data_IF_620524827051
#
_entry.id   IF_620524827051
#
_cell.length_a   1.000
_cell.length_b   1.000
_cell.length_c   1.000
_cell.angle_alpha   90.00
_cell.angle_beta   90.00
_cell.angle_gamma   90.00
#
_symmetry.space_group_name_H-M   'P 1'
#
loop_
_entity.id
_entity.type
_entity.pdbx_description
1 polymer ?
#
# COMPACT_ATOMS: atom_id res chain seq x y z
N UNK A 1 -29.08 -7.36 7.80
CA UNK A 1 -28.47 -8.11 7.68
C UNK A 1 -28.38 -9.46 8.91
N UNK A 2 -27.83 -10.37 7.84
CA UNK A 2 -27.40 -11.47 9.06
C UNK A 2 -26.29 -11.15 9.51
N UNK A 3 -26.88 -11.82 10.92
CA UNK A 3 -24.99 -11.93 12.09
C UNK A 3 -23.84 -12.29 11.26
N UNK A 4 -23.92 -12.81 10.49
CA UNK A 4 -22.68 -13.15 10.02
C UNK A 4 -21.82 -12.24 8.93
N UNK A 5 -23.38 -11.77 8.09
CA UNK A 5 -22.96 -10.40 7.02
C UNK A 5 -22.17 -9.46 8.36
N UNK A 6 -23.03 -9.47 9.13
CA UNK A 6 -22.62 -8.10 10.02
C UNK A 6 -21.14 -8.00 10.70
N UNK A 7 -21.15 -9.34 10.76
CA UNK A 7 -19.04 -9.43 11.33
C UNK A 7 -18.35 -9.37 10.23
N UNK A 8 -18.41 -9.97 9.12
CA UNK A 8 -17.52 -10.08 7.96
C UNK A 8 -17.33 -8.51 7.60
N UNK A 9 -18.56 -7.43 7.74
CA UNK A 9 -18.69 -6.21 7.33
C UNK A 9 -17.63 -5.59 8.60
N UNK A 10 -17.53 -5.84 9.93
CA UNK A 10 -16.64 -5.85 10.95
C UNK A 10 -15.50 -6.25 10.43
N UNK A 11 -15.10 -7.06 10.24
CA UNK A 11 -13.61 -7.52 10.22
C UNK A 11 -12.91 -6.50 8.91
N UNK A 12 -13.83 -6.54 7.46
CA UNK A 12 -13.19 -5.99 6.70
C UNK A 12 -12.81 -4.28 7.09
N UNK A 13 -14.14 -3.35 7.57
CA UNK A 13 -13.74 -2.35 8.36
C UNK A 13 -12.23 -2.57 8.99
N UNK A 14 -12.01 -3.28 10.21
CA UNK A 14 -11.42 -3.11 11.00
C UNK A 14 -9.71 -3.20 10.02
N UNK A 15 -9.64 -4.54 9.46
CA UNK A 15 -8.31 -4.67 8.10
C UNK A 15 -8.29 -3.53 7.11
N UNK A 16 -9.30 -2.79 6.67
CA UNK A 16 -9.55 -1.64 5.75
C UNK A 16 -8.81 -0.55 7.14
N UNK A 17 -9.15 0.04 8.02
CA UNK A 17 -8.46 1.23 8.86
C UNK A 17 -7.04 0.82 9.25
N UNK A 18 -7.24 -0.45 9.17
CA UNK A 18 -5.69 -1.05 9.81
C UNK A 18 -4.70 -1.24 9.01
N UNK A 19 -5.03 -0.81 7.49
CA UNK A 19 -4.23 -0.96 6.26
C UNK A 19 -4.09 0.40 5.98
N UNK A 20 -5.09 1.73 6.35
CA UNK A 20 -4.41 2.94 6.06
C UNK A 20 -3.59 3.01 7.38
N UNK A 21 -3.77 2.84 8.71
CA UNK A 21 -2.93 3.58 9.33
C UNK A 21 -1.81 2.30 9.41
N UNK A 22 -1.06 2.24 8.80
CA UNK A 22 0.02 0.97 8.25
C UNK A 22 0.97 1.82 6.86
N UNK A 23 0.07 1.98 6.20
CA UNK A 23 0.27 2.77 4.96
C UNK A 23 0.45 4.51 5.48
N UNK A 24 0.24 5.59 6.30
CA UNK A 24 -0.09 6.32 6.90
C UNK A 24 1.67 6.08 8.09
N UNK A 25 2.01 5.32 8.65
CA UNK A 25 2.77 4.83 9.01
C UNK A 25 4.17 4.90 8.12
N UNK A 26 4.21 3.92 7.19
CA UNK A 26 5.33 3.81 5.97
C UNK A 26 5.48 4.86 5.94
N UNK A 27 4.51 5.89 5.21
CA UNK A 27 4.96 7.50 4.10
C UNK A 27 5.70 7.85 5.50
N UNK A 28 5.09 8.29 6.95
CA UNK A 28 5.70 9.17 7.86
C UNK A 28 7.50 8.94 8.31
N UNK A 29 7.59 7.70 7.73
CA UNK A 29 8.68 7.04 8.14
C UNK A 29 9.58 6.09 7.04
N UNK A 30 9.34 6.51 6.01
CA UNK A 30 9.44 6.18 4.81
C UNK A 30 11.39 5.53 4.82
N UNK A 31 12.00 6.56 5.24
CA UNK A 31 13.29 6.15 5.51
C UNK A 31 14.15 5.31 6.02
N UNK A 32 12.77 4.83 7.52
CA UNK A 32 13.41 3.46 8.43
C UNK A 32 13.18 2.21 7.36
N UNK A 33 12.25 2.34 6.72
CA UNK A 33 11.74 0.91 5.89
C UNK A 33 12.31 0.69 4.35
N UNK A 34 12.80 2.07 3.67
CA UNK A 34 12.82 2.67 2.74
C UNK A 34 14.57 2.11 2.12
N UNK A 35 14.93 2.58 3.55
CA UNK A 35 16.55 3.00 3.87
C UNK A 35 16.80 4.66 3.19
N UNK A 36 18.09 5.17 3.06
CA UNK A 36 18.64 6.20 2.51
C UNK A 36 19.54 6.25 1.06
N UNK A 37 19.74 6.48 0.17
CA UNK A 37 20.46 7.01 -0.70
C UNK A 37 20.68 5.63 -1.44
N UNK A 38 22.27 4.96 -1.49
CA UNK A 38 22.73 3.96 -1.91
C UNK A 38 22.28 3.01 -1.09
N UNK A 39 21.56 2.66 0.05
CA UNK A 39 20.53 2.08 1.29
C UNK A 39 19.76 1.31 0.93
N UNK A 40 19.40 2.20 -0.20
CA UNK A 40 17.78 2.06 -0.55
C UNK A 40 16.98 0.53 -0.53
N UNK A 41 16.22 0.05 0.24
CA UNK A 41 15.66 -1.42 0.41
C UNK A 41 13.88 -1.20 0.32
N UNK A 42 14.06 -1.98 -0.87
CA UNK A 42 12.52 -1.59 -1.35
C UNK A 42 11.68 -3.28 -0.56
N UNK A 43 12.52 -4.19 -0.36
CA UNK A 43 12.06 -5.37 0.27
C UNK A 43 11.18 -5.21 1.31
N UNK A 44 11.70 -4.19 2.39
CA UNK A 44 10.67 -3.72 3.45
C UNK A 44 9.54 -2.96 3.25
N UNK A 45 9.94 -2.12 2.27
CA UNK A 45 8.27 -1.03 1.59
C UNK A 45 7.55 -2.14 1.04
N UNK A 46 8.01 -3.35 0.42
CA UNK A 46 6.98 -4.61 0.14
C UNK A 46 6.28 -5.06 0.82
N UNK A 47 6.94 -5.41 1.56
CA UNK A 47 6.27 -6.20 3.25
C UNK A 47 5.22 -5.52 3.93
N UNK A 48 5.85 -3.84 4.05
CA UNK A 48 4.69 -3.00 4.26
C UNK A 48 3.59 -2.66 3.55
N UNK A 49 3.62 -2.65 2.56
CA UNK A 49 2.23 -2.93 1.27
C UNK A 49 1.62 -4.04 1.40
N UNK A 50 1.85 -5.40 1.90
CA UNK A 50 1.38 -6.34 1.87
C UNK A 50 1.32 -7.20 0.55
N UNK A 51 2.36 -7.04 -0.02
CA UNK A 51 2.71 -8.03 -1.83
C UNK A 51 3.28 -9.00 -1.21
N UNK A 52 4.27 -8.63 0.25
CA UNK A 52 5.57 -9.59 0.37
C UNK A 52 5.26 -10.07 1.80
N UNK A 53 5.00 -11.18 1.86
CA UNK A 53 4.69 -11.97 2.82
C UNK A 53 3.47 -11.95 3.93
N UNK A 54 2.87 -12.10 5.17
CA UNK A 54 1.44 -12.26 5.32
C UNK A 54 1.41 -11.72 6.72
N UNK A 55 2.19 -10.54 6.91
CA UNK A 55 1.86 -9.22 8.56
C UNK A 55 1.07 -8.57 7.95
N UNK A 56 0.98 -7.94 7.10
CA UNK A 56 0.83 -6.38 6.79
C UNK A 56 -0.53 -6.88 6.84
N UNK A 57 -1.46 -5.56 7.36
CA UNK A 57 -3.02 -5.25 7.13
C UNK A 57 -3.50 -5.35 5.94
N UNK A 58 -2.43 -4.69 5.18
CA UNK A 58 -2.41 -4.67 3.73
C UNK A 58 -2.73 -6.02 2.99
N UNK A 59 -2.46 -7.22 3.11
CA UNK A 59 -2.09 -8.48 2.48
C UNK A 59 -3.38 -8.54 2.68
N UNK A 60 -3.80 -8.88 1.38
CA UNK A 60 -5.15 -9.68 0.65
C UNK A 60 -6.29 -8.25 1.54
N UNK A 61 -5.74 -6.85 0.96
CA UNK A 61 -6.62 -5.74 1.30
C UNK A 61 -7.95 -5.71 -0.09
N UNK A 62 -7.15 -5.80 -0.87
CA UNK A 62 -8.65 -6.41 -2.03
C UNK A 62 -9.48 -7.14 -2.08
N UNK A 63 -9.80 -8.28 -0.80
CA UNK A 63 -10.85 -8.73 -0.29
C UNK A 63 -11.52 -8.07 0.54
N UNK A 64 -10.94 -6.97 1.39
CA UNK A 64 -11.93 -6.58 1.82
C UNK A 64 -12.32 -5.40 1.37
N UNK A 65 -11.77 -4.72 0.43
CA UNK A 65 -12.80 -3.10 0.06
C UNK A 65 -13.70 -3.94 -0.99
N UNK A 66 -13.55 -5.10 -1.43
CA UNK A 66 -14.57 -5.95 -2.72
C UNK A 66 -15.84 -6.27 -2.03
N UNK A 67 -15.42 -7.18 -0.36
CA UNK A 67 -16.79 -6.99 0.61
C UNK A 67 -17.70 -5.87 0.79
N UNK A 68 -16.90 -4.92 0.95
CA UNK A 68 -17.47 -3.34 1.00
C UNK A 68 -17.91 -2.55 -0.12
N UNK A 69 -18.05 -3.21 -0.89
CA UNK A 69 -18.32 -2.81 -2.62
C UNK A 69 -17.58 -1.73 -2.96
N UNK A 70 -16.74 -1.61 -2.83
CA UNK A 70 -16.13 -0.52 -3.19
C UNK A 70 -16.01 0.16 -4.40
N UNK A 71 -16.55 1.32 -5.23
CA UNK A 71 -16.79 1.71 -6.51
C UNK A 71 -15.52 1.02 -7.71
N UNK A 72 -15.81 0.28 -8.58
CA UNK A 72 -14.71 -0.30 -9.57
C UNK A 72 -13.50 0.56 -9.74
N UNK A 73 -13.78 1.57 -10.30
CA UNK A 73 -13.02 3.06 -11.00
C UNK A 73 -11.95 3.09 -9.73
N UNK A 74 -12.45 3.46 -8.27
CA UNK A 74 -12.48 3.41 -6.78
C UNK A 74 -10.91 2.55 -6.79
N UNK A 75 -11.42 1.16 -7.06
CA UNK A 75 -10.35 0.15 -7.07
C UNK A 75 -9.45 -0.52 -7.89
N UNK A 76 -9.39 -0.05 -9.03
CA UNK A 76 -8.68 -0.17 -10.26
C UNK A 76 -7.49 1.00 -9.75
N UNK A 77 -8.03 2.39 -8.91
CA UNK A 77 -6.77 2.95 -9.33
C UNK A 77 -5.96 2.74 -7.57
N UNK A 78 -6.93 2.47 -7.01
CA UNK A 78 -5.68 1.73 -5.84
C UNK A 78 -5.01 0.59 -6.07
N UNK A 79 -5.50 -0.29 -6.99
CA UNK A 79 -4.65 -1.47 -7.03
C UNK A 79 -3.55 -0.86 -7.96
N UNK A 80 -3.60 -0.26 -8.99
CA UNK A 80 -2.48 0.61 -9.84
C UNK A 80 -1.85 1.07 -8.81
N UNK A 81 -1.85 1.86 -7.76
CA UNK A 81 -0.85 2.62 -7.30
C UNK A 81 -0.24 0.86 -6.14
N UNK A 82 -0.85 0.51 -5.48
CA UNK A 82 0.04 -0.80 -5.07
C UNK A 82 0.85 -1.56 -5.67
N UNK A 83 0.24 -1.62 -7.35
CA UNK A 83 0.75 -2.51 -7.93
C UNK A 83 2.31 -1.09 -8.20
N UNK A 84 2.48 -0.04 -8.95
CA UNK A 84 3.16 0.57 -8.68
C UNK A 84 4.39 0.64 -7.79
N UNK A 85 4.02 0.75 -6.35
CA UNK A 85 4.94 0.86 -5.50
C UNK A 85 5.48 -0.43 -5.42
N UNK A 86 5.03 -1.19 -5.44
CA UNK A 86 5.34 -2.87 -5.25
C UNK A 86 6.69 -2.79 -6.94
N UNK A 87 6.23 -2.63 -8.00
CA UNK A 87 6.96 -2.28 -9.26
C UNK A 87 8.42 -1.71 -8.69
N UNK A 88 8.21 -0.43 -8.64
CA UNK A 88 8.95 0.63 -8.15
C UNK A 88 10.58 0.08 -6.92
N UNK A 89 9.54 -0.46 -5.89
CA UNK A 89 10.30 -1.17 -5.26
C UNK A 89 10.66 -2.38 -5.10
N UNK A 90 10.52 -3.14 -5.59
CA UNK A 90 11.50 -4.46 -6.20
C UNK A 90 12.29 -4.14 -7.24
N UNK A 91 12.22 -3.03 -8.16
CA UNK A 91 13.20 -2.60 -9.20
C UNK A 91 14.32 -2.33 -8.52
N UNK A 92 13.99 -1.50 -7.15
CA UNK A 92 15.18 -0.43 -6.84
C UNK A 92 16.09 -1.62 -6.10
N UNK A 93 15.58 -2.87 -5.75
CA UNK A 93 16.34 -3.55 -5.15
C UNK A 93 17.66 -4.03 -5.79
N UNK A 94 17.27 -4.17 -7.49
CA UNK A 94 18.48 -4.45 -8.31
C UNK A 94 18.84 -3.87 -9.28
N UNK A 95 18.82 -2.41 -9.04
CA UNK A 95 18.99 -1.47 -9.82
C UNK A 95 20.95 -0.57 -9.43
N UNK A 96 21.42 -1.50 -9.56
CA UNK A 96 22.90 -1.43 -8.72
C UNK A 96 24.07 -1.61 -10.03
N UNK A 97 23.83 -1.84 -10.79
CA UNK A 97 24.72 -1.17 -12.33
C UNK A 97 24.89 -0.36 -13.07
N UNK A 98 25.80 0.37 -12.80
CA UNK A 98 26.28 1.44 -14.09
C UNK A 98 25.45 1.53 -15.59
N UNK A 99 24.70 0.47 -15.69
CA UNK A 99 24.05 0.35 -17.00
C UNK A 99 22.57 0.17 -16.73
N UNK A 100 22.22 -0.09 -15.42
CA UNK A 100 20.74 0.60 -15.57
C UNK A 100 19.99 1.38 -15.76
N UNK A 101 18.49 1.53 -16.27
CA UNK A 101 17.98 2.62 -16.70
C UNK A 101 17.27 3.94 -15.94
N UNK A 102 18.11 3.47 -14.61
CA UNK A 102 17.28 4.02 -13.41
C UNK A 102 18.09 3.49 -12.00
N UNK A 103 18.58 4.21 -11.12
CA UNK A 103 19.40 4.00 -9.76
C UNK A 103 17.98 3.83 -8.71
N UNK A 104 18.57 2.86 -8.17
CA UNK A 104 17.68 2.52 -6.79
C UNK A 104 16.67 3.98 -6.21
N UNK A 105 17.57 4.33 -5.61
CA UNK A 105 17.25 5.54 -5.14
C UNK A 105 15.92 6.32 -5.87
N UNK A 106 16.27 6.06 -7.36
CA UNK A 106 14.97 7.13 -7.86
C UNK A 106 13.97 6.41 -7.83
N UNK A 107 14.03 4.96 -8.27
CA UNK A 107 12.58 4.08 -8.30
C UNK A 107 12.16 4.24 -6.53
N UNK A 108 13.04 4.60 -5.63
CA UNK A 108 12.29 4.27 -3.83
C UNK A 108 11.71 5.69 -4.03
N UNK A 109 12.36 6.91 -4.90
CA UNK A 109 11.37 8.60 -4.59
C UNK A 109 9.69 8.39 -5.77
N UNK A 110 9.70 7.33 -6.52
CA UNK A 110 8.53 7.39 -7.41
C UNK A 110 7.66 6.60 -6.74
N UNK A 111 8.15 5.08 -5.98
CA UNK A 111 7.51 4.05 -4.69
C UNK A 111 6.48 5.41 -3.68
N UNK A 112 7.44 6.25 -3.18
CA UNK A 112 7.14 7.53 -2.00
C UNK A 112 6.35 8.18 -2.67
N UNK A 113 6.23 8.70 -3.65
CA UNK A 113 5.57 9.72 -4.79
C UNK A 113 4.11 8.64 -5.00
N UNK A 114 4.30 7.55 -5.23
CA UNK A 114 2.92 6.58 -5.20
C UNK A 114 2.06 6.41 -3.91
N UNK A 115 2.99 5.72 -2.90
CA UNK A 115 2.36 5.88 -1.77
C UNK A 115 2.01 7.42 -0.73
N UNK A 116 2.22 8.16 -1.30
CA UNK A 116 1.26 9.89 -0.97
C UNK A 116 -0.03 9.46 -1.73
N UNK A 117 0.13 9.15 -2.79
CA UNK A 117 -1.06 8.99 -4.29
C UNK A 117 -2.29 8.19 -3.44
N UNK A 118 -1.30 6.96 -3.24
CA UNK A 118 -2.26 5.60 -2.72
C UNK A 118 -2.67 6.17 -1.37
N UNK A 119 -2.15 6.98 -0.40
CA UNK A 119 -2.82 7.53 0.92
C UNK A 119 -3.97 8.82 0.99
N UNK A 120 -3.77 9.44 0.24
CA UNK A 120 -4.67 10.35 -0.19
C UNK A 120 -5.90 9.20 -1.07
N UNK A 121 -5.67 9.09 -1.50
CA UNK A 121 -7.25 7.57 -2.25
C UNK A 121 -7.59 7.20 -1.27
N UNK A 122 -6.67 6.22 -0.54
CA UNK A 122 -7.16 5.91 0.62
C UNK A 122 -8.13 6.65 1.59
N UNK A 123 -7.62 7.41 2.22
CA UNK A 123 -8.44 8.43 2.69
C UNK A 123 -9.79 8.59 1.93
N UNK A 124 -9.99 9.36 0.86
CA UNK A 124 -11.15 9.54 0.48
C UNK A 124 -12.23 7.87 0.68
N UNK A 125 -11.43 6.73 0.33
CA UNK A 125 -12.05 5.54 0.06
C UNK A 125 -12.43 5.29 1.60
N UNK A 126 -11.96 5.67 2.96
CA UNK A 126 -12.71 5.57 4.31
C UNK A 126 -13.66 6.66 4.28
N UNK A 127 -13.33 7.75 3.42
CA UNK A 127 -14.42 8.40 3.68
C UNK A 127 -16.11 8.28 3.20
N UNK A 128 -16.44 7.41 1.97
CA UNK A 128 -16.90 7.09 1.07
C UNK A 128 -17.35 6.08 1.64
N UNK A 129 -16.47 5.18 2.90
CA UNK A 129 -17.05 3.99 3.62
C UNK A 129 -18.09 4.29 5.06
N UNK A 130 -17.82 6.06 5.52
CA UNK A 130 -18.11 5.98 6.77
C UNK A 130 -17.23 5.65 7.40
N UNK A 131 -15.92 5.54 7.05
CA UNK A 131 -15.35 4.66 8.40
C UNK A 131 -13.49 5.86 9.12
N UNK A 132 -14.14 5.90 10.53
CA UNK A 132 -13.13 6.68 11.13
C UNK A 132 -11.67 6.25 11.47
N UNK A 133 -10.51 7.09 11.22
CA UNK A 133 -9.50 6.72 11.14
C UNK A 133 -8.35 7.40 12.80
#
# INVERSE_FOLDING_TARGET
ASAKKLADDAAANAQIIAGYQTLEELYRNWDKYAGTGEEANGDNVRRQIGTVGDKSPLFGIRKALLKRRLDLDEFEEFDRLITKIDSDSYSAIFADSSTAPKRGYAYMKDAKAATKQLLAKYRGILDTLGLEV
#
